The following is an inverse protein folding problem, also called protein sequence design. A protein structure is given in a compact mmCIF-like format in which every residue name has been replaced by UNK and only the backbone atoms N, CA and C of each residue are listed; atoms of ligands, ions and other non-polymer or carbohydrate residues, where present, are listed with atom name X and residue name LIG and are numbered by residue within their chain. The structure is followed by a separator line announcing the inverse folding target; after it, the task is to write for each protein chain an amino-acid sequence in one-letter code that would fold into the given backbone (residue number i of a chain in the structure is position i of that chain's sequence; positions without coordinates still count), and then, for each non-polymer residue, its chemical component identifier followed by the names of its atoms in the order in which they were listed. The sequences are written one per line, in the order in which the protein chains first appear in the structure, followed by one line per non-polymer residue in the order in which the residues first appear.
data_IF_258558167591
#
_entry.id   IF_258558167591
#
_cell.length_a   1.000
_cell.length_b   1.000
_cell.length_c   1.000
_cell.angle_alpha   90.00
_cell.angle_beta   90.00
_cell.angle_gamma   90.00
#
_symmetry.space_group_name_H-M   'P 1'
#
loop_
_entity.id
_entity.type
_entity.pdbx_description
1 polymer ?
#
# COMPACT_ATOMS: atom_id res chain seq x y z
N UNK A 1 -3.02 28.99 -18.70
CA UNK A 1 -3.58 29.95 -17.68
C UNK A 1 -3.93 29.10 -16.36
N UNK A 2 -4.89 27.75 -16.56
CA UNK A 2 -5.15 27.07 -15.55
C UNK A 2 -3.94 26.26 -14.60
N UNK A 3 -2.84 25.76 -15.63
CA UNK A 3 -1.65 24.93 -14.77
C UNK A 3 -0.24 25.81 -14.20
N UNK A 4 0.02 27.40 -15.39
CA UNK A 4 0.42 28.27 -14.44
C UNK A 4 0.04 29.17 -13.66
N UNK A 5 -1.58 28.94 -13.35
CA UNK A 5 -1.91 29.16 -11.53
C UNK A 5 -1.60 27.84 -10.87
N UNK A 6 -1.98 26.95 -10.70
CA UNK A 6 -1.78 25.93 -10.26
C UNK A 6 -0.41 25.90 -9.85
N UNK A 7 0.58 26.04 -10.79
CA UNK A 7 2.52 25.93 -10.60
C UNK A 7 2.69 27.51 -9.69
N UNK A 8 2.20 28.86 -9.65
CA UNK A 8 1.92 29.48 -8.41
C UNK A 8 1.57 29.18 -7.11
N UNK A 9 0.66 28.50 -7.15
CA UNK A 9 0.05 28.48 -5.97
C UNK A 9 1.10 27.20 -5.05
N UNK A 10 1.36 26.04 -6.01
CA UNK A 10 2.27 24.66 -5.24
C UNK A 10 3.59 25.66 -5.16
N UNK A 11 4.35 26.90 -5.67
CA UNK A 11 5.33 27.38 -5.25
C UNK A 11 5.23 28.08 -4.11
N UNK A 12 3.88 29.10 -4.10
CA UNK A 12 3.86 29.34 -2.85
C UNK A 12 3.45 28.58 -1.52
N UNK A 13 2.79 27.63 -1.53
CA UNK A 13 2.74 26.73 -0.09
C UNK A 13 3.70 25.70 0.00
N UNK A 14 4.73 25.59 -1.30
CA UNK A 14 5.83 25.43 -0.84
C UNK A 14 6.69 25.88 0.13
N UNK A 15 6.79 27.72 0.17
CA UNK A 15 7.23 28.45 0.62
C UNK A 15 6.25 28.83 1.64
N UNK A 16 5.11 28.55 2.35
CA UNK A 16 4.42 29.28 3.40
C UNK A 16 4.94 28.36 4.93
N UNK A 17 4.58 29.13 5.52
CA UNK A 17 4.12 28.65 6.71
C UNK A 17 3.32 27.45 7.14
N UNK A 18 3.28 26.81 7.47
CA UNK A 18 3.00 25.13 7.79
C UNK A 18 1.09 25.49 7.89
N UNK A 19 0.71 26.09 8.39
CA UNK A 19 -0.73 26.83 9.36
C UNK A 19 -1.16 27.73 8.42
N UNK A 20 -0.42 28.62 7.67
CA UNK A 20 -1.24 29.18 6.11
C UNK A 20 -1.13 28.24 5.28
N UNK A 21 -0.20 27.60 4.90
CA UNK A 21 -0.14 26.97 4.00
C UNK A 21 -1.52 25.71 3.75
N UNK A 22 -1.87 24.72 5.07
CA UNK A 22 -2.50 24.09 5.12
C UNK A 22 -4.11 24.96 4.65
N UNK A 23 -4.25 26.04 5.36
CA UNK A 23 -5.85 26.85 5.54
C UNK A 23 -5.72 27.44 3.98
N UNK A 24 -4.66 27.41 3.11
CA UNK A 24 -4.91 27.36 1.95
C UNK A 24 -5.34 26.16 0.76
N UNK A 25 -4.67 25.50 1.31
CA UNK A 25 -5.08 24.23 0.64
C UNK A 25 -6.14 23.65 1.14
N UNK A 26 -7.06 23.79 2.04
CA UNK A 26 -8.19 23.51 2.56
C UNK A 26 -9.46 24.80 1.35
N UNK A 27 -9.02 25.59 1.68
CA UNK A 27 -9.85 26.50 0.62
C UNK A 27 -9.77 26.59 -0.93
N UNK A 28 -8.91 25.70 -1.25
CA UNK A 28 -8.22 25.41 -2.26
C UNK A 28 -9.33 24.20 -2.95
N UNK A 29 -9.20 23.46 -1.76
CA UNK A 29 -10.25 21.83 -1.97
C UNK A 29 -11.62 22.51 -2.00
N UNK A 30 -12.26 23.27 -0.82
CA UNK A 30 -13.48 23.43 -0.74
C UNK A 30 -13.81 24.45 -2.22
N UNK A 31 -13.55 25.29 -2.47
CA UNK A 31 -13.82 26.22 -3.42
C UNK A 31 -13.66 26.07 -4.61
N UNK A 32 -12.46 25.03 -5.32
CA UNK A 32 -12.40 24.57 -6.44
C UNK A 32 -12.35 23.02 -6.64
N UNK A 33 -11.95 22.03 -5.55
CA UNK A 33 -11.75 20.60 -5.80
C UNK A 33 -13.21 20.08 -5.85
N UNK A 34 -13.73 20.40 -4.75
CA UNK A 34 -15.02 19.96 -4.55
C UNK A 34 -16.23 21.40 -5.07
N UNK A 35 -15.95 22.52 -5.31
CA UNK A 35 -17.33 23.14 -5.68
C UNK A 35 -17.15 23.52 -7.70
N UNK A 36 -15.89 23.18 -8.13
CA UNK A 36 -16.08 23.10 -9.38
C UNK A 36 -15.61 21.69 -9.94
N UNK A 37 -14.45 20.71 -9.37
CA UNK A 37 -14.12 19.69 -9.77
C UNK A 37 -14.74 18.46 -9.94
N UNK A 38 -15.00 18.42 -8.82
CA UNK A 38 -16.46 17.03 -8.62
C UNK A 38 -17.79 17.14 -8.97
N UNK A 39 -18.72 18.13 -9.64
CA UNK A 39 -19.44 18.04 -10.49
C UNK A 39 -19.23 17.74 -11.82
N UNK A 40 -18.02 18.48 -12.26
CA UNK A 40 -17.09 17.90 -13.61
C UNK A 40 -16.71 16.66 -13.69
N UNK A 41 -16.14 15.92 -12.79
CA UNK A 41 -15.78 14.59 -12.41
C UNK A 41 -16.99 13.75 -12.07
N UNK A 42 -18.06 14.25 -11.39
CA UNK A 42 -19.25 13.37 -11.67
C UNK A 42 -20.34 13.23 -13.09
N UNK A 43 -19.89 14.13 -13.75
CA UNK A 43 -21.07 14.53 -15.36
C UNK A 43 -21.15 13.51 -16.03
N UNK A 44 -21.26 12.75 -16.67
CA UNK A 44 -22.35 11.84 -17.62
C UNK A 44 -21.85 12.01 -18.90
N UNK A 45 -21.46 13.02 -19.56
CA UNK A 45 -20.52 13.32 -20.53
C UNK A 45 -19.45 12.77 -21.01
N UNK A 46 -19.22 12.09 -22.05
CA UNK A 46 -18.06 11.74 -22.43
C UNK A 46 -16.76 12.57 -22.32
N UNK A 47 -17.21 13.60 -23.58
CA UNK A 47 -15.93 14.66 -23.31
C UNK A 47 -16.22 15.50 -21.91
N UNK A 48 -16.78 15.74 -21.18
CA UNK A 48 -16.30 16.25 -19.74
C UNK A 48 -15.62 15.58 -18.58
N UNK A 49 -16.11 13.86 -18.80
CA UNK A 49 -15.48 13.31 -18.44
C UNK A 49 -13.68 13.03 -18.64
N UNK A 50 -14.09 12.90 -19.90
CA UNK A 50 -12.51 13.06 -20.59
C UNK A 50 -11.74 14.16 -20.00
N UNK A 51 -12.20 15.54 -20.22
CA UNK A 51 -11.47 16.94 -20.32
C UNK A 51 -10.95 16.56 -18.71
N UNK A 52 -12.12 16.54 -17.53
CA UNK A 52 -12.05 16.47 -16.22
C UNK A 52 -11.30 15.52 -15.90
N UNK A 53 -10.95 14.29 -16.32
CA UNK A 53 -10.29 13.27 -15.76
C UNK A 53 -8.80 14.13 -16.61
N UNK A 54 -8.40 14.29 -17.51
CA UNK A 54 -7.07 14.98 -18.20
C UNK A 54 -6.48 16.10 -17.02
N UNK A 55 -7.53 17.02 -17.08
CA UNK A 55 -7.25 18.45 -15.84
C UNK A 55 -7.04 17.54 -14.51
N UNK A 56 -7.69 16.82 -13.99
CA UNK A 56 -6.94 15.63 -12.85
C UNK A 56 -6.01 15.28 -13.04
N UNK A 57 -5.28 14.40 -13.91
CA UNK A 57 -4.25 13.58 -14.22
C UNK A 57 -3.10 14.83 -13.96
N UNK A 58 -3.24 16.02 -14.88
CA UNK A 58 -2.46 17.21 -14.78
C UNK A 58 -1.82 17.46 -13.78
N UNK A 59 -3.30 18.02 -12.89
CA UNK A 59 -3.60 18.37 -11.52
C UNK A 59 -2.78 17.67 -10.59
N UNK A 60 -2.64 16.54 -10.39
CA UNK A 60 -2.28 15.21 -9.54
C UNK A 60 -0.59 15.36 -9.66
N UNK A 61 -0.37 15.57 -11.57
CA UNK A 61 1.06 15.51 -11.77
C UNK A 61 1.92 16.80 -11.14
N UNK A 62 1.13 17.58 -11.34
CA UNK A 62 1.92 18.96 -10.74
C UNK A 62 2.21 19.62 -9.56
N UNK A 63 1.12 19.06 -8.55
CA UNK A 63 1.14 19.21 -7.93
C UNK A 63 2.33 18.93 -6.54
N UNK A 64 3.42 19.34 -5.84
CA UNK A 64 4.26 19.02 -5.03
C UNK A 64 4.22 19.54 -3.74
N UNK A 65 3.72 20.80 -3.15
CA UNK A 65 3.52 21.19 -2.10
C UNK A 65 2.76 19.96 -1.50
N UNK A 66 3.45 19.05 -0.14
CA UNK A 66 2.76 18.73 1.04
C UNK A 66 1.04 18.82 1.01
N UNK A 67 1.23 19.84 1.83
CA UNK A 67 -0.45 20.24 2.58
C UNK A 67 -1.34 20.45 1.24
N UNK A 68 -1.21 20.71 -0.14
CA UNK A 68 -2.25 20.38 -1.56
C UNK A 68 -2.59 19.31 -1.82
N UNK A 69 -1.36 18.71 -2.26
CA UNK A 69 -1.07 17.28 -2.19
C UNK A 69 -1.83 16.29 -1.12
N UNK A 70 -2.05 16.55 0.21
CA UNK A 70 -2.95 16.01 1.11
C UNK A 70 -4.13 16.17 1.10
N UNK A 71 -4.51 17.12 0.71
CA UNK A 71 -6.17 17.75 0.96
C UNK A 71 -6.46 17.66 -0.86
N UNK A 72 -5.72 17.42 -2.04
CA UNK A 72 -6.54 16.70 -3.31
C UNK A 72 -6.45 15.10 -3.30
N UNK A 73 -5.62 14.49 -2.41
CA UNK A 73 -5.64 12.80 -1.95
C UNK A 73 -7.00 12.59 -1.16
N UNK A 74 -6.80 13.39 -0.32
CA UNK A 74 -8.31 13.17 0.71
C UNK A 74 -9.77 13.32 -0.21
N UNK A 75 -9.67 14.41 -1.50
CA UNK A 75 -10.23 15.01 -1.79
C UNK A 75 -10.90 13.95 -2.86
N UNK A 76 -9.84 13.14 -3.45
CA UNK A 76 -10.39 12.00 -4.66
C UNK A 76 -10.57 10.96 -4.23
N UNK A 77 -10.21 10.26 -2.68
CA UNK A 77 -9.77 8.83 -2.45
C UNK A 77 -10.42 9.06 -1.09
N UNK A 78 -11.04 10.09 -0.23
CA UNK A 78 -11.41 10.13 1.07
C UNK A 78 -10.85 10.06 2.05
N UNK A 79 -11.12 10.30 3.90
CA UNK A 79 -10.50 10.31 4.66
C UNK A 79 -10.41 8.93 5.24
N UNK A 80 -11.66 8.10 4.71
CA UNK A 80 -11.56 6.93 5.20
C UNK A 80 -10.33 5.75 5.04
N UNK A 81 -9.79 5.29 6.47
CA UNK A 81 -8.76 4.38 6.30
C UNK A 81 -8.82 2.88 7.10
N UNK A 82 -9.63 2.49 7.48
CA UNK A 82 -10.42 1.37 7.44
C UNK A 82 -10.28 0.21 6.42
N UNK A 83 -10.64 -0.71 6.58
CA UNK A 83 -10.70 -2.17 5.85
C UNK A 83 -11.86 -1.58 5.09
N UNK A 84 -12.22 -1.86 3.17
CA UNK A 84 -14.01 -2.22 3.14
C UNK A 84 -14.53 -3.19 3.28
N UNK A 85 -15.66 -2.89 4.39
CA UNK A 85 -16.64 -3.49 4.77
C UNK A 85 -17.85 -3.96 3.84
N UNK A 86 -18.48 -5.32 3.72
CA UNK A 86 -19.55 -4.50 2.95
C UNK A 86 -20.76 -4.17 2.89
N UNK A 87 -20.87 -3.47 2.32
CA UNK A 87 -22.09 -2.66 3.11
C UNK A 87 -21.54 -0.98 3.53
N UNK A 88 -20.02 -0.60 3.05
CA UNK A 88 -19.81 0.84 3.59
C UNK A 88 -20.03 1.67 2.50
N UNK A 89 -20.13 2.66 2.82
CA UNK A 89 -20.41 4.08 2.02
C UNK A 89 -19.01 4.35 1.35
N UNK A 90 -18.48 4.05 0.27
CA UNK A 90 -17.58 4.23 -0.31
C UNK A 90 -17.22 5.70 -0.90
N UNK A 91 -16.32 5.81 -0.37
CA UNK A 91 -15.95 7.64 -1.38
C UNK A 91 -16.82 7.59 -2.37
N UNK A 92 -17.76 8.57 -2.95
CA UNK A 92 -18.17 8.62 -4.37
C UNK A 92 -17.57 8.58 -5.46
N UNK A 93 -16.38 9.70 -5.38
CA UNK A 93 -15.51 10.27 -6.21
C UNK A 93 -14.61 8.89 -6.60
N UNK A 94 -14.34 8.16 -5.67
CA UNK A 94 -13.36 7.36 -5.65
C UNK A 94 -14.01 5.99 -6.50
N UNK A 95 -15.20 5.70 -5.98
CA UNK A 95 -16.22 4.69 -6.68
C UNK A 95 -16.01 4.98 -8.21
N UNK A 96 -16.25 6.07 -8.29
CA UNK A 96 -16.98 6.41 -9.94
C UNK A 96 -15.70 6.00 -10.44
N UNK A 97 -14.06 6.70 -10.18
CA UNK A 97 -13.06 6.68 -10.74
C UNK A 97 -12.87 5.01 -10.77
N UNK A 98 -12.95 4.27 -9.99
CA UNK A 98 -12.30 3.28 -10.59
C UNK A 98 -13.52 2.25 -11.25
N UNK A 99 -14.90 2.52 -11.41
CA UNK A 99 -15.84 2.17 -12.47
C UNK A 99 -15.06 2.80 -13.36
N UNK A 100 -15.13 3.89 -13.58
CA UNK A 100 -14.25 3.72 -15.23
C UNK A 100 -13.07 3.54 -15.87
N UNK A 101 -12.05 2.79 -15.09
CA UNK A 101 -10.93 2.20 -15.43
C UNK A 101 -11.44 0.84 -16.26
N UNK A 102 -12.71 0.28 -16.17
CA UNK A 102 -13.63 -0.63 -16.84
C UNK A 102 -14.59 -0.14 -18.00
N UNK A 103 -14.60 1.49 -18.45
CA UNK A 103 -15.66 1.73 -18.87
C UNK A 103 -15.34 1.26 -20.28
N UNK A 104 -16.73 0.80 -21.45
CA UNK A 104 -17.08 0.30 -22.76
C UNK A 104 -16.02 1.20 -23.13
N UNK A 105 -16.12 2.62 -23.24
CA UNK A 105 -14.89 2.91 -24.24
C UNK A 105 -13.26 3.28 -23.71
N UNK A 106 -12.78 2.75 -24.18
CA UNK A 106 -11.16 2.48 -24.36
C UNK A 106 -10.44 3.84 -23.50
N UNK A 107 -11.09 4.83 -24.39
CA UNK A 107 -10.42 6.61 -23.96
C UNK A 107 -10.85 6.76 -22.73
N UNK A 108 -12.10 6.45 -22.20
CA UNK A 108 -12.27 6.63 -20.88
C UNK A 108 -11.64 6.10 -20.07
N UNK A 109 -11.29 4.94 -20.08
CA UNK A 109 -10.92 3.79 -19.26
C UNK A 109 -9.39 4.38 -19.52
N UNK A 110 -8.54 4.29 -20.23
CA UNK A 110 -7.09 4.55 -20.49
C UNK A 110 -6.61 6.00 -19.49
N UNK A 111 -8.05 7.10 -19.88
CA UNK A 111 -7.47 8.22 -19.33
C UNK A 111 -7.74 7.96 -17.38
N UNK A 112 -8.67 7.11 -17.23
CA UNK A 112 -8.72 7.29 -16.05
C UNK A 112 -7.37 6.10 -15.36
N UNK A 113 -7.25 5.39 -15.93
CA UNK A 113 -6.05 4.46 -15.57
C UNK A 113 -4.58 5.09 -15.48
N UNK A 114 -4.28 5.90 -16.29
CA UNK A 114 -3.34 6.87 -16.50
C UNK A 114 -3.39 8.10 -14.90
N UNK A 115 -4.62 8.54 -14.57
CA UNK A 115 -4.80 9.07 -13.28
C UNK A 115 -4.50 8.40 -12.32
N UNK A 116 -4.89 7.08 -11.96
CA UNK A 116 -4.47 6.23 -10.94
C UNK A 116 -2.74 6.06 -11.07
N UNK A 117 -2.25 6.01 -12.42
CA UNK A 117 -0.72 5.50 -12.67
C UNK A 117 -0.19 7.16 -11.75
N UNK A 118 -0.29 8.49 -12.08
CA UNK A 118 0.00 9.65 -11.78
C UNK A 118 0.22 9.62 -10.13
N UNK A 119 -1.34 8.93 -9.43
CA UNK A 119 -1.62 8.85 -8.05
C UNK A 119 -0.11 8.05 -7.38
N UNK A 120 -0.49 6.75 -8.04
CA UNK A 120 0.16 5.82 -7.36
C UNK A 120 2.21 6.54 -7.22
N UNK A 121 2.63 7.33 -8.57
CA UNK A 121 3.43 7.91 -8.60
C UNK A 121 3.71 9.05 -7.16
N UNK A 122 2.80 9.38 -6.66
CA UNK A 122 3.01 9.93 -5.07
C UNK A 122 3.65 9.89 -4.51
N UNK A 123 4.38 10.37 -3.41
CA UNK A 123 5.28 9.64 -2.21
C UNK A 123 3.96 10.28 -0.59
N UNK A 124 2.87 9.44 -1.11
CA UNK A 124 1.80 9.65 0.20
C UNK A 124 1.30 8.45 0.44
N UNK A 125 1.07 8.50 1.38
CA UNK A 125 1.44 6.87 2.17
C UNK A 125 -0.66 6.84 2.36
N UNK A 126 -1.05 7.84 2.42
CA UNK A 126 -2.61 7.28 2.32
C UNK A 126 -3.38 7.01 0.84
N UNK A 127 -2.34 7.02 -0.51
CA UNK A 127 -2.50 6.36 -2.06
C UNK A 127 -2.55 5.18 -1.89
N UNK A 128 -1.48 4.51 -1.30
CA UNK A 128 -0.78 3.36 -1.16
C UNK A 128 -1.95 2.30 -0.22
N UNK A 129 -2.41 2.96 0.65
CA UNK A 129 -3.50 2.20 1.87
C UNK A 129 -4.83 2.18 1.11
N UNK A 130 -5.37 3.55 0.82
CA UNK A 130 -6.63 3.86 -0.06
C UNK A 130 -6.80 2.80 -1.35
N UNK A 131 -5.89 2.79 -1.81
CA UNK A 131 -5.85 1.85 -2.98
C UNK A 131 -5.98 0.39 -3.20
N UNK A 132 -4.38 0.32 -2.35
CA UNK A 132 -4.27 -1.46 -2.13
C UNK A 132 -4.69 -2.03 -0.86
N UNK A 133 -3.80 -1.20 0.31
CA UNK A 133 -3.82 -2.03 1.58
C UNK A 133 -5.08 -1.86 1.95
N UNK A 134 -6.06 -1.41 1.54
CA UNK A 134 -7.61 -1.07 2.15
C UNK A 134 -8.59 -2.49 1.61
N UNK A 135 -8.01 -2.72 -0.01
CA UNK A 135 -8.57 -4.02 -0.69
C UNK A 135 -7.59 -5.22 -0.33
N UNK A 136 -6.50 -5.01 -0.09
CA UNK A 136 -5.67 -6.22 0.44
C UNK A 136 -6.04 -7.25 1.86
N UNK A 137 -6.48 -6.06 2.90
CA UNK A 137 -6.61 -6.22 3.91
C UNK A 137 -7.91 -7.30 4.54
N UNK A 138 -9.19 -6.63 4.09
CA UNK A 138 -10.27 -7.88 3.92
C UNK A 138 -10.01 -8.97 3.74
N UNK A 139 -8.87 -9.19 2.62
CA UNK A 139 -9.16 -10.54 2.31
C UNK A 139 -8.10 -11.88 3.02
N UNK A 140 -7.77 -10.61 3.43
CA UNK A 140 -6.92 -11.68 5.21
C UNK A 140 -5.54 -11.96 4.90
N UNK A 141 -4.95 -11.78 3.59
CA UNK A 141 -3.80 -12.06 2.98
C UNK A 141 -3.05 -11.73 4.19
N UNK A 142 -2.75 -10.80 5.32
CA UNK A 142 -2.28 -10.69 6.34
C UNK A 142 -2.66 -11.15 7.78
N UNK A 143 -3.47 -12.08 7.93
CA UNK A 143 -3.75 -12.99 8.82
C UNK A 143 -2.34 -13.70 8.83
N UNK A 144 -1.60 -13.59 9.63
CA UNK A 144 -0.50 -14.80 10.01
C UNK A 144 -1.04 -15.75 10.67
N UNK A 145 -1.17 -17.25 10.21
CA UNK A 145 -1.66 -18.34 10.87
C UNK A 145 -1.53 -18.13 12.21
N UNK A 146 -2.70 -18.14 13.15
CA UNK A 146 -2.38 -18.51 14.60
C UNK A 146 -1.40 -19.20 15.06
N UNK A 147 -0.74 -19.01 16.05
CA UNK A 147 0.21 -20.25 16.11
C UNK A 147 -0.42 -21.54 16.49
N UNK A 148 -0.40 -22.33 16.06
CA UNK A 148 -0.92 -23.93 16.36
C UNK A 148 -0.76 -23.98 17.57
N UNK A 149 -1.62 -24.21 18.60
CA UNK A 149 -0.75 -24.52 20.07
C UNK A 149 -0.32 -25.47 19.53
N UNK A 150 0.90 -25.56 20.34
CA UNK A 150 2.06 -26.60 20.46
C UNK A 150 1.46 -27.19 21.64
N UNK A 151 0.90 -28.44 21.60
CA UNK A 151 0.72 -29.04 21.85
C UNK A 151 1.78 -29.95 22.94
N UNK A 152 1.79 -29.95 23.77
CA UNK A 152 3.00 -30.01 24.80
C UNK A 152 2.67 -31.32 25.48
N UNK A 153 2.32 -32.22 24.75
CA UNK A 153 2.96 -33.16 25.92
C UNK A 153 2.27 -34.27 26.17
N UNK A 154 1.72 -35.38 25.43
CA UNK A 154 2.00 -36.84 26.38
C UNK A 154 2.54 -38.10 25.73
N UNK A 155 3.37 -38.67 26.42
CA UNK A 155 4.46 -39.66 25.82
C UNK A 155 4.04 -40.65 24.97
N UNK A 156 5.02 -41.04 24.16
CA UNK A 156 5.48 -42.30 23.08
C UNK A 156 4.47 -43.59 23.24
N UNK A 157 4.20 -44.19 22.35
CA UNK A 157 3.75 -45.27 22.16
C UNK A 157 3.93 -45.63 20.62
N UNK A 158 5.00 -46.46 20.52
CA UNK A 158 5.39 -46.79 19.09
C UNK A 158 5.00 -48.00 18.57
N UNK A 159 3.78 -47.98 17.52
CA UNK A 159 4.03 -49.05 16.88
C UNK A 159 4.27 -48.81 15.10
N UNK A 160 5.13 -49.47 14.90
CA UNK A 160 5.53 -50.26 13.80
C UNK A 160 5.44 -49.64 12.46
N UNK A 161 6.47 -49.25 11.92
CA UNK A 161 6.63 -49.11 10.32
C UNK A 161 5.82 -50.37 9.50
N UNK A 162 4.78 -49.94 9.06
CA UNK A 162 4.15 -50.48 7.97
C UNK A 162 4.09 -49.60 6.49
N UNK A 163 5.01 -50.13 5.72
CA UNK A 163 5.38 -48.85 3.85
C UNK A 163 4.23 -48.64 3.67
N UNK A 164 3.92 -47.35 3.20
CA UNK A 164 3.72 -46.49 2.39
C UNK A 164 4.76 -46.53 1.40
N UNK A 165 4.06 -47.38 0.11
CA UNK A 165 5.01 -47.27 -1.16
C UNK A 165 4.57 -45.60 -1.39
N UNK A 166 5.05 -44.83 -1.44
CA UNK A 166 4.79 -43.50 -2.49
C UNK A 166 5.74 -43.77 -3.60
N UNK A 167 4.80 -43.80 -4.77
CA UNK A 167 5.07 -43.75 -5.67
C UNK A 167 5.71 -42.41 -6.24
N UNK A 168 6.75 -42.39 -6.70
CA UNK A 168 7.70 -41.18 -6.85
C UNK A 168 7.05 -40.64 -7.69
N UNK A 169 6.69 -39.15 -8.31
CA UNK A 169 6.45 -38.43 -9.32
C UNK A 169 7.40 -38.69 -10.06
N UNK A 170 6.95 -39.55 -11.23
CA UNK A 170 8.34 -39.19 -12.35
C UNK A 170 8.56 -37.62 -13.00
N UNK A 171 8.25 -36.65 -12.66
CA UNK A 171 8.13 -35.28 -12.90
C UNK A 171 9.10 -34.29 -12.12
N UNK A 172 9.41 -35.20 -11.09
CA UNK A 172 10.32 -34.11 -10.18
C UNK A 172 11.82 -35.09 -10.01
N UNK A 173 12.30 -36.00 -10.90
CA UNK A 173 13.55 -36.43 -11.23
C UNK A 173 14.68 -35.55 -12.41
N UNK A 174 14.83 -34.36 -11.59
CA UNK A 174 15.69 -33.82 -12.50
C UNK A 174 16.43 -33.11 -11.73
N UNK A 175 17.82 -33.91 -10.87
CA UNK A 175 19.55 -33.23 -10.89
C UNK A 175 19.19 -32.03 -9.76
N UNK A 176 19.32 -31.52 -9.20
CA UNK A 176 20.23 -30.56 -8.13
C UNK A 176 21.20 -31.21 -7.38
N UNK A 177 22.72 -29.97 -8.25
CA UNK A 177 24.18 -30.84 -8.13
C UNK A 177 24.05 -30.84 -6.34
N UNK A 178 24.78 -31.88 -5.60
CA UNK A 178 25.14 -32.09 -4.68
C UNK A 178 26.34 -31.16 -4.34
N UNK A 179 26.37 -30.21 -3.85
CA UNK A 179 27.94 -30.22 -2.61
C UNK A 179 26.76 -29.87 -1.79
N UNK A 180 26.98 -30.59 -0.11
CA UNK A 180 27.97 -31.77 0.20
C UNK A 180 28.33 -31.37 1.56
N UNK A 181 27.91 -31.53 2.57
CA UNK A 181 28.55 -32.14 3.83
C UNK A 181 28.78 -31.20 4.75
N UNK A 182 28.38 -30.56 6.17
CA UNK A 182 27.78 -31.69 6.92
C UNK A 182 26.87 -31.04 8.23
N UNK A 183 26.02 -31.61 8.48
CA UNK A 183 25.38 -31.52 9.88
C UNK A 183 26.11 -32.10 11.07
N UNK A 184 26.55 -31.55 11.42
CA UNK A 184 27.56 -32.48 12.93
C UNK A 184 26.21 -32.23 13.89
N UNK A 185 25.87 -33.37 13.96
CA UNK A 185 25.08 -33.61 15.58
C UNK A 185 25.52 -33.01 16.85
N UNK A 186 24.50 -32.15 17.63
CA UNK A 186 24.32 -31.36 18.94
C UNK A 186 24.44 -32.74 19.76
N UNK A 187 25.25 -32.87 20.86
CA UNK A 187 25.22 -33.71 22.05
C UNK A 187 25.41 -33.11 23.39
N UNK A 188 24.86 -33.24 24.35
CA UNK A 188 24.51 -32.43 25.66
C UNK A 188 24.91 -32.05 26.65
N UNK A 189 24.47 -31.32 27.48
CA UNK A 189 24.67 -31.07 28.51
C UNK A 189 26.03 -31.67 29.68
N UNK A 190 26.66 -29.98 30.27
CA UNK A 190 27.67 -30.68 31.86
C UNK A 190 28.35 -29.72 32.12
N UNK A 191 28.63 -28.98 33.45
CA UNK A 191 29.76 -28.49 33.64
C UNK A 191 30.35 -26.84 33.85
N UNK A 192 29.70 -26.42 34.32
CA UNK A 192 30.75 -24.66 34.69
C UNK A 192 31.83 -25.51 35.84
N UNK A 193 33.20 -24.72 35.97
CA UNK A 193 33.10 -23.55 36.26
C UNK A 193 34.43 -22.46 36.00
N UNK A 194 34.40 -21.24 36.81
CA UNK A 194 34.98 -20.36 36.98
C UNK A 194 36.18 -19.60 36.28
N UNK A 195 35.95 -18.50 36.04
CA UNK A 195 37.45 -17.59 35.56
C UNK A 195 37.42 -16.33 35.21
N UNK A 196 37.69 -15.46 36.32
CA UNK A 196 37.91 -13.81 36.52
C UNK A 196 38.51 -13.34 35.05
N UNK A 197 38.11 -11.92 35.11
CA UNK A 197 38.64 -11.19 34.51
C UNK A 197 37.93 -9.73 34.10
N UNK A 198 37.67 -8.56 34.26
CA UNK A 198 37.95 -7.31 34.10
C UNK A 198 37.47 -6.24 33.17
N UNK A 199 36.76 -5.86 33.49
CA UNK A 199 36.16 -4.11 33.12
C UNK A 199 37.34 -3.29 32.14
N UNK A 200 37.15 -2.76 31.51
CA UNK A 200 37.57 -1.74 31.20
C UNK A 200 36.59 -0.78 29.66
N UNK A 201 36.17 0.18 30.26
CA UNK A 201 35.87 1.52 29.88
C UNK A 201 36.77 2.08 29.01
N UNK A 202 37.00 2.46 27.35
CA UNK A 202 37.49 4.13 27.31
C UNK A 202 36.38 4.72 26.64
N UNK A 203 36.08 6.24 26.76
CA UNK A 203 35.49 7.40 26.39
C UNK A 203 36.34 8.04 25.48
N UNK A 204 35.57 8.75 24.50
CA UNK A 204 35.55 9.85 23.24
C UNK A 204 37.07 9.71 23.13
N UNK A 205 36.94 10.15 21.91
CA UNK A 205 37.55 11.92 21.39
C UNK A 205 36.61 12.47 20.12
#
# INVERSE_FOLDING_TARGET
AFFSWLDYLDELLMGAHPVVADAIAEEVKEKFLQGILQPQLLQMSELDVLQGTAMLTGTVRQIRAPPLLHHLILFLLGAEQHPETPGDTSHPLRTQLIERCNHLSDEISLASLRLFEELLQKPHEHVARSLVLRNLEMRSYLQHNPPVPEERGHPETDPDEDGLDLEEDPYFTDGFPAAGFGMVKKSPLGSAPAGKGQVSEVVRR
#
